data_IF_461495501718
#
_entry.id   IF_461495501718
#
_cell.length_a   1.000
_cell.length_b   1.000
_cell.length_c   1.000
_cell.angle_alpha   90.00
_cell.angle_beta   90.00
_cell.angle_gamma   90.00
#
_symmetry.space_group_name_H-M   'P 1'
#
loop_
_entity.id
_entity.type
_entity.pdbx_description
1 polymer ?
#
# COMPACT_ATOMS: atom_id res chain seq x y z
N UNK A 1 -0.97 -17.54 25.07
CA UNK A 1 -1.79 -16.50 25.17
C UNK A 1 -2.99 -17.23 24.87
N UNK A 2 -3.98 -16.95 25.59
CA UNK A 2 -5.61 -17.45 25.68
C UNK A 2 -6.35 -16.49 23.76
N UNK A 3 -7.50 -17.55 23.37
CA UNK A 3 -7.94 -16.41 22.49
C UNK A 3 -8.94 -15.52 23.31
N UNK A 4 -9.50 -14.45 23.57
CA UNK A 4 -9.78 -13.48 23.87
C UNK A 4 -10.95 -12.88 22.57
N UNK A 5 -12.11 -12.56 22.29
CA UNK A 5 -12.91 -11.56 21.74
C UNK A 5 -12.21 -10.17 22.17
N UNK A 6 -11.51 -9.90 23.42
CA UNK A 6 -11.50 -8.44 23.44
C UNK A 6 -9.76 -8.69 23.60
N UNK A 7 -9.23 -8.05 22.66
CA UNK A 7 -7.97 -7.92 22.48
C UNK A 7 -7.25 -6.60 23.55
N UNK A 8 -6.45 -7.46 24.85
CA UNK A 8 -6.41 -5.94 26.07
C UNK A 8 -5.26 -5.41 25.32
N UNK A 9 -4.08 -5.51 24.58
CA UNK A 9 -3.04 -4.33 23.69
C UNK A 9 -2.23 -3.46 25.08
N UNK A 10 -2.19 -4.35 26.30
CA UNK A 10 -1.95 -3.79 27.75
C UNK A 10 -0.97 -3.05 27.65
N UNK A 11 0.20 -3.63 26.57
CA UNK A 11 1.49 -2.87 26.76
C UNK A 11 1.58 -1.56 25.31
N UNK A 12 0.77 -1.97 24.80
CA UNK A 12 0.75 -0.99 23.48
C UNK A 12 -0.68 -0.10 23.30
N UNK A 13 -1.41 0.05 24.40
CA UNK A 13 -2.62 1.14 24.22
C UNK A 13 -2.47 2.46 23.82
N UNK A 14 -0.97 2.97 23.66
CA UNK A 14 -0.32 4.36 23.44
C UNK A 14 -0.45 4.74 22.36
N UNK A 15 -0.55 3.31 21.26
CA UNK A 15 -0.70 3.79 19.63
C UNK A 15 -2.38 3.65 19.29
N UNK A 16 -2.97 3.33 19.85
CA UNK A 16 -4.43 3.53 20.52
C UNK A 16 -4.93 5.10 19.94
N UNK A 17 -6.20 5.79 19.35
CA UNK A 17 -6.45 7.04 19.99
C UNK A 17 -7.42 6.84 20.80
N UNK A 18 -6.77 7.93 21.71
CA UNK A 18 -7.40 7.82 23.37
C UNK A 18 -7.38 6.39 23.97
N UNK A 19 -6.42 5.96 23.67
CA UNK A 19 -5.85 4.79 24.67
C UNK A 19 -7.12 3.54 24.05
N UNK A 20 -8.07 3.56 23.53
CA UNK A 20 -9.46 2.98 22.90
C UNK A 20 -9.15 1.84 21.57
N UNK A 21 -9.84 0.50 22.58
CA UNK A 21 -8.98 -0.64 21.03
C UNK A 21 -10.34 -0.82 20.69
N UNK A 22 -10.11 -1.09 18.98
CA UNK A 22 -11.15 -1.29 18.17
C UNK A 22 -11.94 -1.96 18.98
N UNK A 23 -13.45 -2.18 18.72
CA UNK A 23 -14.44 -3.50 19.13
C UNK A 23 -15.03 -4.37 18.00
N UNK A 24 -14.88 -5.78 18.20
CA UNK A 24 -14.94 -6.27 16.89
C UNK A 24 -15.72 -7.89 17.25
N UNK A 25 -16.74 -8.68 16.55
CA UNK A 25 -16.83 -10.01 17.13
C UNK A 25 -15.69 -10.77 17.01
N UNK A 26 -15.06 -10.79 15.75
CA UNK A 26 -13.36 -11.73 15.49
C UNK A 26 -13.00 -12.08 16.43
N UNK A 27 -13.05 -13.49 17.06
CA UNK A 27 -11.95 -13.58 17.60
C UNK A 27 -10.37 -13.35 16.96
N UNK A 28 -9.65 -12.95 17.83
CA UNK A 28 -8.23 -12.67 17.55
C UNK A 28 -6.74 -12.77 18.67
N UNK A 29 -6.03 -12.37 18.33
CA UNK A 29 -4.61 -11.75 19.18
C UNK A 29 -4.23 -11.13 19.35
N UNK A 30 -3.97 -10.18 20.32
CA UNK A 30 -3.03 -8.91 20.25
C UNK A 30 -1.85 -9.08 20.56
N UNK A 31 -1.25 -8.31 19.23
CA UNK A 31 0.50 -8.39 19.45
C UNK A 31 0.87 -7.09 19.52
N UNK A 32 1.72 -6.81 20.38
CA UNK A 32 2.56 -5.26 20.82
C UNK A 32 3.82 -5.14 19.68
N UNK A 33 4.01 -4.64 19.00
CA UNK A 33 5.30 -4.33 18.38
C UNK A 33 5.50 -2.56 19.18
N UNK A 34 6.72 -2.02 18.71
CA UNK A 34 7.48 -0.68 19.22
C UNK A 34 6.58 -0.07 18.11
N UNK A 35 6.47 0.11 16.91
CA UNK A 35 5.85 1.37 16.11
C UNK A 35 4.10 1.29 16.16
N UNK A 36 3.96 -0.31 16.16
CA UNK A 36 2.52 -0.73 15.70
C UNK A 36 2.07 -1.39 16.71
N UNK A 37 0.69 -2.06 16.50
CA UNK A 37 -0.03 -2.89 16.84
C UNK A 37 -0.82 -3.97 16.27
N UNK A 38 -1.21 -5.15 16.43
CA UNK A 38 -1.44 -6.12 15.47
C UNK A 38 -2.84 -6.69 16.34
N UNK A 39 -3.97 -6.44 15.45
CA UNK A 39 -5.48 -7.57 16.18
C UNK A 39 -4.83 -8.93 14.74
N UNK A 40 -4.40 -10.26 15.16
CA UNK A 40 -4.38 -11.17 14.04
C UNK A 40 -5.53 -12.19 14.06
N UNK A 41 -5.74 -12.55 13.50
CA UNK A 41 -6.77 -13.77 12.71
C UNK A 41 -6.06 -14.98 12.97
N UNK A 42 -6.27 -15.85 14.33
CA UNK A 42 -5.37 -16.95 13.78
C UNK A 42 -5.92 -18.27 12.81
N UNK A 43 -7.74 -17.74 12.70
CA UNK A 43 -7.92 -18.52 11.94
C UNK A 43 -7.88 -18.18 10.55
N UNK A 44 -7.45 -17.54 9.78
CA UNK A 44 -7.18 -16.36 8.37
C UNK A 44 -5.79 -16.69 8.37
N UNK A 45 -5.03 -16.40 9.78
CA UNK A 45 -3.85 -16.17 9.63
C UNK A 45 -2.68 -15.08 8.96
N UNK A 46 -3.72 -14.03 9.36
CA UNK A 46 -3.40 -12.61 8.84
C UNK A 46 -3.85 -11.64 9.83
N UNK A 47 -3.66 -9.80 10.17
CA UNK A 47 -4.38 -9.26 10.43
C UNK A 47 -5.78 -8.91 10.51
N UNK A 48 -6.73 -8.98 11.28
CA UNK A 48 -8.13 -8.57 11.67
C UNK A 48 -8.24 -6.91 11.05
N UNK A 49 -6.99 -6.15 11.66
CA UNK A 49 -6.66 -4.91 11.67
C UNK A 49 -4.98 -4.75 12.14
N UNK A 50 -4.37 -3.81 11.71
CA UNK A 50 -3.11 -3.31 12.74
C UNK A 50 -3.66 -1.85 13.07
N UNK A 51 -2.84 -1.38 13.63
CA UNK A 51 -3.12 0.43 14.45
C UNK A 51 -1.42 0.41 13.99
N UNK A 52 -0.92 2.08 13.60
CA UNK A 52 0.13 2.85 13.97
C UNK A 52 -0.59 4.24 14.21
N UNK A 53 0.31 4.78 15.20
CA UNK A 53 0.59 6.02 15.05
C UNK A 53 1.83 7.10 14.23
N UNK A 54 1.31 8.14 13.44
CA UNK A 54 2.15 8.80 12.65
C UNK A 54 2.56 9.96 13.32
N UNK A 55 3.71 10.44 13.29
CA UNK A 55 4.01 11.59 13.26
C UNK A 55 4.94 12.29 12.54
N UNK A 56 4.13 13.54 11.69
CA UNK A 56 5.06 13.86 10.61
C UNK A 56 6.31 14.25 10.72
N UNK A 57 7.34 14.67 12.20
CA UNK A 57 8.53 15.29 12.64
C UNK A 57 9.30 14.01 12.24
N UNK A 58 8.65 12.93 13.62
CA UNK A 58 9.29 11.39 12.61
C UNK A 58 9.64 10.85 11.74
N UNK A 59 8.44 11.07 10.61
CA UNK A 59 8.70 10.41 9.11
C UNK A 59 9.07 11.57 8.09
N UNK A 60 10.06 12.79 8.40
CA UNK A 60 11.01 13.38 8.14
C UNK A 60 12.54 13.12 8.57
N UNK A 61 12.34 12.41 9.73
CA UNK A 61 13.77 11.97 10.11
C UNK A 61 14.75 11.26 9.31
N UNK A 62 15.46 10.93 9.72
CA UNK A 62 16.57 9.58 9.00
C UNK A 62 15.65 8.24 8.95
N UNK A 63 15.70 7.71 8.13
CA UNK A 63 14.91 6.15 7.77
C UNK A 63 16.52 5.16 7.24
N UNK A 64 15.82 3.92 8.69
CA UNK A 64 16.42 2.94 8.80
C UNK A 64 16.77 2.06 7.00
N UNK A 65 17.52 0.89 7.11
CA UNK A 65 17.13 0.74 5.94
C UNK A 65 17.01 -0.59 5.68
N UNK A 66 16.17 -0.72 4.78
CA UNK A 66 15.26 -1.66 4.61
C UNK A 66 15.42 -3.31 4.80
N UNK A 67 15.04 -4.04 5.92
CA UNK A 67 15.82 -5.17 5.89
C UNK A 67 15.74 -6.55 5.22
N UNK A 68 14.69 -6.27 4.48
CA UNK A 68 13.71 -7.00 3.61
C UNK A 68 13.83 -8.92 4.32
N UNK A 69 14.24 -8.75 5.58
CA UNK A 69 14.62 -10.46 6.63
C UNK A 69 13.11 -10.70 7.00
N UNK A 70 12.45 -11.59 6.26
CA UNK A 70 10.61 -11.62 6.94
C UNK A 70 11.14 -13.02 7.71
N UNK A 71 10.33 -12.94 9.12
CA UNK A 71 10.45 -13.87 9.78
C UNK A 71 9.14 -14.47 10.27
N UNK A 72 8.91 -15.82 10.91
CA UNK A 72 7.98 -16.30 11.34
C UNK A 72 7.71 -15.75 12.92
N UNK A 73 6.27 -15.23 13.00
CA UNK A 73 5.60 -14.91 14.82
C UNK A 73 5.92 -16.19 15.63
N UNK A 74 7.19 -16.14 16.50
CA UNK A 74 7.38 -17.28 17.21
C UNK A 74 6.01 -17.30 18.42
N UNK A 75 5.32 -15.88 18.61
CA UNK A 75 4.77 -15.67 19.59
C UNK A 75 3.28 -16.16 19.77
N UNK A 76 3.34 -16.51 18.24
CA UNK A 76 1.59 -17.36 17.90
C UNK A 76 1.95 -18.78 18.01
N UNK A 77 1.11 -19.81 18.40
CA UNK A 77 0.96 -21.19 17.94
C UNK A 77 1.22 -21.60 16.02
N UNK A 78 1.49 -22.52 16.49
CA UNK A 78 2.23 -22.89 15.22
C UNK A 78 1.04 -23.81 14.01
N UNK A 79 -0.14 -23.75 14.89
CA UNK A 79 -1.14 -23.90 13.92
C UNK A 79 -2.04 -22.67 13.62
N UNK A 80 -1.55 -21.40 13.86
CA UNK A 80 -2.49 -20.22 13.76
C UNK A 80 -1.48 -19.40 13.58
N UNK A 81 -0.08 -19.51 13.22
CA UNK A 81 0.69 -18.77 12.26
C UNK A 81 0.89 -18.85 10.47
N UNK A 82 1.22 -17.75 9.98
CA UNK A 82 1.51 -18.32 8.46
C UNK A 82 2.76 -18.11 8.62
N UNK A 83 3.21 -18.99 7.66
CA UNK A 83 4.59 -19.68 7.07
C UNK A 83 5.35 -19.32 5.83
N UNK A 84 6.81 -18.79 6.10
CA UNK A 84 7.52 -17.99 4.90
C UNK A 84 7.22 -18.97 3.59
N UNK A 85 6.80 -20.46 3.61
CA UNK A 85 6.99 -21.80 3.06
C UNK A 85 5.37 -21.48 2.07
N UNK A 86 4.44 -20.90 3.22
CA UNK A 86 2.87 -20.75 2.48
C UNK A 86 3.03 -19.58 1.40
N UNK A 87 3.80 -18.59 1.24
CA UNK A 87 3.57 -17.90 0.25
C UNK A 87 4.97 -18.30 -1.38
N UNK A 88 5.93 -19.08 -0.81
CA UNK A 88 6.24 -19.76 -1.83
C UNK A 88 5.45 -20.36 -3.32
N UNK A 89 5.71 -20.01 -4.16
CA UNK A 89 4.57 -20.02 -5.49
C UNK A 89 4.08 -19.56 -5.30
N UNK A 90 2.85 -19.36 -4.51
CA UNK A 90 1.57 -19.04 -4.16
C UNK A 90 1.02 -18.21 -5.15
N UNK A 91 2.08 -17.31 -6.09
CA UNK A 91 1.37 -16.01 -7.08
C UNK A 91 1.20 -14.86 -6.06
N UNK A 92 1.11 -14.67 -5.02
CA UNK A 92 0.76 -13.60 -4.46
C UNK A 92 2.62 -13.13 -2.94
N UNK A 93 2.12 -11.72 -2.97
CA UNK A 93 3.74 -10.90 -2.84
C UNK A 93 3.15 -11.14 -0.96
N UNK A 94 3.97 -11.00 0.18
CA UNK A 94 3.80 -10.51 0.99
C UNK A 94 3.49 -9.32 1.41
N UNK A 95 2.34 -8.98 1.24
CA UNK A 95 1.86 -7.73 1.68
C UNK A 95 2.25 -7.51 3.38
N UNK A 96 2.27 -6.14 3.32
CA UNK A 96 2.18 -5.34 4.52
C UNK A 96 1.25 -4.66 4.74
N UNK A 97 0.68 -4.97 6.41
CA UNK A 97 -0.42 -3.88 6.22
C UNK A 97 0.04 -2.90 7.47
N UNK A 98 0.98 -2.87 7.79
CA UNK A 98 2.01 -1.49 8.23
C UNK A 98 3.39 -1.69 7.56
N UNK A 99 3.22 -0.82 6.85
CA UNK A 99 4.53 -0.80 5.68
C UNK A 99 5.49 -0.51 6.83
N UNK A 100 6.83 -1.58 5.81
CA UNK A 100 8.04 -1.24 6.22
C UNK A 100 8.46 0.36 5.94
N UNK A 101 8.15 0.85 4.74
CA UNK A 101 8.48 2.27 5.01
C UNK A 101 7.50 3.37 5.41
N UNK A 102 6.72 3.12 6.67
CA UNK A 102 6.66 3.92 8.29
C UNK A 102 7.20 3.81 9.39
N UNK A 103 8.51 2.59 9.38
CA UNK A 103 9.26 2.65 10.21
C UNK A 103 10.10 3.80 9.92
N UNK A 104 10.75 4.11 11.39
CA UNK A 104 11.82 5.19 11.99
C UNK A 104 12.97 4.84 12.60
N UNK A 105 12.87 3.16 13.20
CA UNK A 105 13.80 3.00 14.28
C UNK A 105 14.40 1.95 13.22
N UNK A 106 15.60 0.86 13.47
CA UNK A 106 16.09 0.03 12.90
C UNK A 106 15.07 -1.35 13.75
N UNK A 107 14.83 -1.23 14.60
CA UNK A 107 14.23 -2.35 15.35
C UNK A 107 12.60 -2.37 15.01
N UNK A 108 11.94 -1.20 14.90
CA UNK A 108 10.37 -1.36 14.14
C UNK A 108 10.52 -1.47 12.39
N UNK A 109 11.94 -1.27 11.85
CA UNK A 109 12.17 -1.96 10.46
C UNK A 109 11.95 -3.27 10.55
N UNK A 110 12.92 -3.96 11.60
CA UNK A 110 13.00 -5.34 11.74
C UNK A 110 11.17 -6.05 11.78
N UNK A 111 10.89 -5.36 12.93
CA UNK A 111 9.59 -6.15 13.22
C UNK A 111 8.20 -5.94 12.09
N UNK A 112 8.39 -4.93 11.65
CA UNK A 112 7.44 -5.13 9.99
C UNK A 112 7.38 -6.05 9.51
N UNK A 113 8.83 -6.68 9.55
CA UNK A 113 9.14 -7.89 8.48
C UNK A 113 8.57 -9.10 9.17
N UNK A 114 7.84 -9.41 10.21
CA UNK A 114 6.68 -10.16 10.75
C UNK A 114 5.83 -10.77 9.82
N UNK A 115 5.82 -12.08 9.82
CA UNK A 115 4.73 -12.61 9.06
C UNK A 115 3.24 -12.55 9.56
N UNK A 116 3.55 -12.00 10.66
CA UNK A 116 2.24 -11.62 11.53
C UNK A 116 1.61 -10.88 10.94
N UNK A 117 2.32 -9.70 10.13
CA UNK A 117 2.02 -8.23 9.14
C UNK A 117 1.60 -8.66 8.24
N UNK A 118 2.01 -9.54 7.56
CA UNK A 118 1.50 -9.94 6.17
C UNK A 118 0.15 -9.87 6.18
N UNK A 119 0.12 -10.32 4.63
CA UNK A 119 -1.78 -10.40 3.82
C UNK A 119 -1.32 -11.48 2.45
N UNK A 120 -1.48 -12.05 1.55
CA UNK A 120 -1.78 -12.35 0.61
C UNK A 120 -1.90 -11.22 0.26
N UNK A 121 -0.96 -10.48 -1.11
CA UNK A 121 -1.47 -9.25 -1.96
C UNK A 121 -1.24 -9.34 -3.16
N UNK A 122 -2.16 -9.36 -4.24
CA UNK A 122 -1.48 -9.46 -5.81
C UNK A 122 -0.80 -8.54 -5.82
N UNK A 123 0.08 -9.36 -6.81
CA UNK A 123 1.13 -8.26 -6.76
C UNK A 123 1.52 -6.60 -7.28
N UNK A 124 0.59 -6.70 -8.46
CA UNK A 124 0.82 -5.31 -8.85
C UNK A 124 -0.42 -4.37 -8.02
N UNK A 125 -1.38 -4.98 -7.15
CA UNK A 125 -1.51 -3.98 -5.90
C UNK A 125 -0.62 -3.67 -5.35
N UNK A 126 -0.03 -4.88 -4.70
CA UNK A 126 1.12 -3.99 -3.47
C UNK A 126 2.21 -3.40 -4.10
N UNK A 127 2.51 -3.89 -4.89
CA UNK A 127 3.88 -2.86 -5.89
C UNK A 127 3.28 -1.40 -6.64
N UNK A 128 2.19 -1.61 -6.81
CA UNK A 128 1.57 -0.34 -7.76
C UNK A 128 0.38 0.53 -7.02
N UNK A 129 -0.62 0.37 -7.12
CA UNK A 129 -1.58 0.90 -6.66
C UNK A 129 -2.07 1.38 -5.22
N UNK A 130 -1.60 0.35 -3.88
CA UNK A 130 -1.25 0.35 -2.81
C UNK A 130 -0.15 1.04 -2.50
N UNK A 131 0.64 1.01 -2.77
CA UNK A 131 2.77 1.13 -2.05
C UNK A 131 2.11 2.85 -2.61
N UNK A 132 1.26 2.89 -4.32
CA UNK A 132 1.59 4.85 -4.82
C UNK A 132 0.55 5.35 -4.46
N UNK A 133 -0.77 4.86 -3.70
CA UNK A 133 -1.80 5.44 -4.09
C UNK A 133 -2.28 5.56 -2.76
N UNK A 134 -2.34 4.66 -2.26
CA UNK A 134 -2.29 4.65 -0.68
C UNK A 134 -1.58 4.87 0.49
N UNK A 135 -0.47 4.06 0.62
CA UNK A 135 0.38 4.17 1.31
C UNK A 135 1.29 5.68 1.35
N UNK A 136 1.94 6.14 0.09
CA UNK A 136 2.69 7.16 -0.55
C UNK A 136 1.72 8.60 0.31
N UNK A 137 0.42 8.23 -0.47
CA UNK A 137 -0.20 9.55 -0.23
C UNK A 137 -0.60 9.48 1.40
N UNK A 138 -0.84 8.27 1.98
CA UNK A 138 -1.09 8.90 3.52
C UNK A 138 0.12 8.97 4.18
N UNK A 139 1.47 8.58 4.13
CA UNK A 139 3.18 9.42 4.46
C UNK A 139 2.88 10.83 4.36
N UNK A 140 2.52 11.29 2.79
CA UNK A 140 2.35 12.54 2.41
C UNK A 140 1.86 13.52 3.61
N UNK A 141 0.26 12.85 3.91
CA UNK A 141 -1.01 13.75 4.59
C UNK A 141 -0.24 13.82 6.28
N UNK A 142 0.76 12.66 6.89
CA UNK A 142 1.19 12.41 7.80
C UNK A 142 2.40 13.96 8.19
N UNK A 143 3.01 13.40 6.99
CA UNK A 143 4.34 15.03 6.87
C UNK A 143 3.79 16.13 7.47
N UNK A 144 2.11 16.57 6.73
CA UNK A 144 1.88 17.80 6.21
C UNK A 144 0.88 18.03 7.71
N UNK A 145 0.47 16.80 8.68
CA UNK A 145 -0.32 17.28 9.97
C UNK A 145 0.41 17.29 11.25
N UNK A 146 -0.41 18.48 11.40
CA UNK A 146 0.46 19.65 12.92
C UNK A 146 0.49 18.94 13.93
N UNK A 147 0.01 17.63 13.95
CA UNK A 147 0.15 16.50 15.16
C UNK A 147 0.21 15.04 14.92
N UNK A 148 -0.12 14.32 15.40
CA UNK A 148 -0.02 12.79 15.45
C UNK A 148 -1.67 12.03 14.36
N UNK A 149 -1.35 11.37 13.75
CA UNK A 149 -2.77 10.62 12.93
C UNK A 149 -2.35 9.26 13.10
N UNK A 150 -3.49 8.38 13.09
CA UNK A 150 -3.84 7.58 13.55
C UNK A 150 -4.19 7.03 12.38
N UNK A 151 -3.18 5.39 11.72
CA UNK A 151 -3.79 4.62 11.04
C UNK A 151 -4.24 3.56 10.98
N UNK A 152 -5.08 2.55 10.53
CA UNK A 152 -5.67 1.58 10.65
C UNK A 152 -5.84 0.53 9.67
N UNK A 153 -4.81 -0.41 9.05
CA UNK A 153 -5.00 -0.55 7.98
C UNK A 153 -5.30 -2.68 8.02
N UNK A 154 -6.54 -3.00 7.28
CA UNK A 154 -6.60 -4.33 7.43
C UNK A 154 -7.28 -5.25 6.09
N UNK A 155 -8.20 -6.01 6.23
CA UNK A 155 -8.79 -6.56 4.81
C UNK A 155 -9.90 -7.51 5.18
N UNK A 156 -10.86 -7.27 4.02
CA UNK A 156 -11.99 -8.17 4.24
C UNK A 156 -12.65 -9.08 3.00
N UNK A 157 -13.06 -10.20 3.06
CA UNK A 157 -13.78 -11.27 2.25
C UNK A 157 -12.24 -12.31 2.23
N UNK A 158 -12.61 -12.85 1.48
CA UNK A 158 -11.71 -13.87 1.19
C UNK A 158 -12.16 -14.78 -0.20
N UNK A 159 -10.91 -15.05 -0.92
CA UNK A 159 -10.68 -15.48 -2.24
C UNK A 159 -10.28 -17.14 -2.24
N UNK A 160 -10.35 -17.26 -1.47
CA UNK A 160 -9.66 -18.83 -1.48
C UNK A 160 -8.17 -18.44 -0.39
N UNK A 161 -7.41 -19.15 -0.05
CA UNK A 161 -6.43 -19.19 0.60
C UNK A 161 -4.76 -19.93 0.28
N UNK A 162 -3.86 -19.68 0.41
CA UNK A 162 -2.34 -19.99 0.28
C UNK A 162 -2.00 -20.82 1.50
N UNK A 163 -1.00 -21.56 0.81
CA UNK A 163 -0.16 -22.37 1.46
C UNK A 163 -0.83 -23.61 2.12
N UNK A 164 0.32 -24.33 2.88
CA UNK A 164 -0.40 -25.42 3.93
C UNK A 164 -1.01 -24.86 4.81
N UNK A 165 -0.76 -24.07 5.42
CA UNK A 165 -1.27 -23.52 7.00
C UNK A 165 -2.40 -22.55 6.11
N UNK A 166 -2.58 -22.72 4.89
CA UNK A 166 -4.42 -21.93 4.39
C UNK A 166 -4.47 -20.62 5.11
N UNK A 167 -3.06 -19.94 4.40
CA UNK A 167 -3.35 -18.26 5.20
C UNK A 167 -4.64 -17.67 3.88
N UNK A 168 -5.91 -17.17 4.10
CA UNK A 168 -6.24 -16.46 3.60
C UNK A 168 -6.31 -15.33 2.94
N UNK A 169 -6.95 -15.33 1.48
CA UNK A 169 -6.41 -14.26 0.54
C UNK A 169 -7.84 -13.47 0.92
N UNK A 170 -7.44 -12.16 0.70
CA UNK A 170 -8.66 -11.39 1.36
C UNK A 170 -9.21 -11.04 -0.23
N UNK A 171 -10.27 -10.39 -0.07
CA UNK A 171 -11.06 -9.84 -1.55
C UNK A 171 -11.01 -8.27 -1.72
N UNK A 172 -10.69 -7.93 -0.28
CA UNK A 172 -10.56 -6.41 -0.11
C UNK A 172 -9.47 -5.92 0.92
N UNK A 173 -8.83 -5.10 0.73
CA UNK A 173 -7.76 -4.11 1.72
C UNK A 173 -8.25 -2.82 2.23
N UNK A 174 -8.63 -2.23 2.83
CA UNK A 174 -8.33 -1.20 3.71
C UNK A 174 -7.74 -0.09 4.05
N UNK A 175 -6.98 0.91 4.27
CA UNK A 175 -6.67 1.79 4.87
C UNK A 175 -7.23 2.99 5.74
N UNK A 176 -8.00 3.33 6.46
CA UNK A 176 -8.67 4.18 7.60
C UNK A 176 -7.67 4.80 8.28
N UNK A 177 -7.89 6.25 8.01
CA UNK A 177 -6.90 7.21 8.52
C UNK A 177 -7.73 8.27 9.30
N UNK A 178 -7.22 8.65 10.50
CA UNK A 178 -7.75 9.40 11.53
C UNK A 178 -7.01 10.55 11.61
N UNK A 179 -7.53 11.99 11.77
CA UNK A 179 -6.57 13.17 12.02
C UNK A 179 -7.37 13.33 13.03
N UNK A 180 -7.09 13.53 14.74
CA UNK A 180 -7.37 14.10 15.81
C UNK A 180 -8.08 15.09 15.95
N UNK A 181 -6.95 16.04 15.21
CA UNK A 181 -7.14 17.86 15.19
C UNK A 181 -7.77 18.17 14.22
N UNK A 182 -8.69 17.39 13.37
CA UNK A 182 -9.43 17.59 12.09
C UNK A 182 -11.15 16.94 12.77
N UNK A 183 -11.02 16.19 13.71
CA UNK A 183 -11.88 15.19 13.90
C UNK A 183 -12.15 14.66 12.99
N UNK A 184 -11.49 14.20 12.06
CA UNK A 184 -11.98 13.90 10.77
C UNK A 184 -11.47 12.06 10.13
N UNK A 185 -12.21 11.21 10.53
CA UNK A 185 -11.67 10.14 9.32
C UNK A 185 -12.04 9.53 8.06
N UNK A 186 -11.23 8.81 7.49
CA UNK A 186 -11.77 8.42 6.10
C UNK A 186 -10.90 6.69 5.90
N UNK A 187 -11.76 6.16 4.46
CA UNK A 187 -10.82 5.40 4.32
C UNK A 187 -10.30 4.98 2.65
N UNK A 188 -9.44 4.20 2.56
CA UNK A 188 -9.25 3.27 1.20
C UNK A 188 -10.04 2.02 1.32
N UNK A 189 -10.64 1.77 0.54
CA UNK A 189 -10.72 0.60 0.10
C UNK A 189 -10.64 -0.04 -1.41
N UNK A 190 -9.82 -1.06 -1.34
CA UNK A 190 -9.14 -1.43 -2.89
C UNK A 190 -9.36 -2.99 -2.89
N UNK A 191 -9.96 -3.34 -3.88
CA UNK A 191 -9.91 -4.39 -4.26
C UNK A 191 -8.24 -5.57 -4.62
N UNK A 192 -8.19 -6.33 -3.72
CA UNK A 192 -7.19 -7.45 -3.81
C UNK A 192 -6.95 -8.23 -5.48
N UNK A 193 -6.62 -7.34 -6.32
CA UNK A 193 -6.37 -8.21 -8.06
C UNK A 193 -5.48 -7.06 -8.56
N UNK A 194 -4.69 -7.80 -9.64
CA UNK A 194 -3.94 -7.15 -10.30
C UNK A 194 -4.90 -5.68 -11.01
N UNK A 195 -5.90 -5.97 -11.45
CA UNK A 195 -6.40 -4.63 -12.09
C UNK A 195 -7.11 -3.82 -11.84
N UNK A 196 -6.95 -3.73 -10.07
CA UNK A 196 -7.55 -2.91 -8.82
C UNK A 196 -7.37 -1.35 -9.39
N UNK A 197 -8.27 -0.75 -9.14
CA UNK A 197 -8.28 0.76 -9.28
C UNK A 197 -8.09 1.31 -8.60
N UNK A 198 -7.87 3.27 -8.07
CA UNK A 198 -8.15 3.62 -7.04
C UNK A 198 -9.99 4.07 -6.86
N UNK A 199 -10.09 3.64 -5.78
CA UNK A 199 -12.07 4.02 -5.69
C UNK A 199 -11.72 5.39 -4.31
N UNK A 200 -13.19 5.82 -4.83
CA UNK A 200 -13.50 6.88 -4.27
C UNK A 200 -13.18 6.80 -2.46
N UNK A 201 -12.56 7.68 -2.11
CA UNK A 201 -12.92 7.60 -0.23
C UNK A 201 -13.88 7.63 0.51
N UNK A 202 -13.99 6.18 1.09
CA UNK A 202 -15.13 5.88 1.57
C UNK A 202 -15.28 6.51 3.10
N UNK A 203 -16.46 6.53 3.70
CA UNK A 203 -16.82 7.53 5.00
C UNK A 203 -16.62 6.40 6.14
N UNK A 204 -16.11 7.08 7.34
CA UNK A 204 -15.58 6.44 8.84
C UNK A 204 -17.36 5.13 8.76
N UNK A 205 -18.12 5.70 9.02
CA UNK A 205 -19.38 4.58 8.75
C UNK A 205 -19.48 3.76 8.07
N UNK A 206 -19.21 4.33 6.93
CA UNK A 206 -18.88 2.94 5.81
C UNK A 206 -18.26 2.16 5.92
N UNK A 207 -16.91 1.85 6.24
CA UNK A 207 -16.21 1.24 6.71
C UNK A 207 -16.43 0.64 7.94
N UNK A 208 -17.49 0.97 8.97
CA UNK A 208 -17.38 0.29 10.05
C UNK A 208 -18.24 -0.98 9.25
N UNK A 209 -19.42 -0.76 8.66
CA UNK A 209 -20.86 -1.25 8.39
C UNK A 209 -19.83 -2.43 7.61
N UNK A 210 -18.97 -2.34 6.69
CA UNK A 210 -18.20 -2.93 5.72
C UNK A 210 -17.48 -4.28 6.45
N UNK A 211 -17.16 -3.83 7.83
CA UNK A 211 -15.88 -4.57 8.88
C UNK A 211 -16.18 -5.22 9.83
N UNK A 212 -17.43 -4.84 10.79
CA UNK A 212 -18.24 -4.78 11.69
C UNK A 212 -17.39 -4.49 12.61
N UNK A 213 -15.90 -3.74 12.27
CA UNK A 213 -15.36 -3.04 13.55
C UNK A 213 -15.92 -1.67 13.55
N UNK A 214 -15.86 -1.63 14.83
CA UNK A 214 -15.82 0.13 15.40
C UNK A 214 -14.70 -0.13 16.35
N UNK A 215 -14.01 1.05 15.69
CA UNK A 215 -12.37 1.70 15.91
C UNK A 215 -12.58 2.86 17.36
N UNK A 216 -13.66 3.00 17.03
CA UNK A 216 -13.94 4.54 18.89
C UNK A 216 -13.72 5.53 18.50
N UNK A 217 -13.52 5.91 17.04
CA UNK A 217 -13.07 7.40 16.73
C UNK A 217 -14.01 8.51 17.03
N UNK A 218 -13.14 9.58 17.69
CA UNK A 218 -14.17 10.60 17.91
C UNK A 218 -14.12 11.73 16.56
N UNK A 219 -15.10 11.24 15.96
CA UNK A 219 -15.22 11.94 14.76
C UNK A 219 -16.63 13.18 14.39
N UNK A 220 -16.59 14.11 13.89
CA UNK A 220 -17.35 15.31 13.70
C UNK A 220 -18.59 14.71 13.52
N UNK A 221 -18.09 14.09 12.02
CA UNK A 221 -19.41 13.57 10.73
C UNK A 221 -19.15 11.91 10.68
N UNK A 222 -19.32 11.11 11.08
CA UNK A 222 -18.78 9.84 10.78
C UNK A 222 -19.57 9.37 8.96
N UNK A 223 -20.44 10.37 8.90
CA UNK A 223 -20.80 9.82 6.98
C UNK A 223 -20.00 10.57 5.83
N UNK A 224 -19.37 11.99 6.36
CA UNK A 224 -18.74 13.03 6.11
C UNK A 224 -17.51 11.71 5.13
N UNK A 225 -17.65 11.81 3.94
CA UNK A 225 -16.44 11.85 3.03
C UNK A 225 -15.34 12.94 2.72
N UNK A 226 -13.95 12.57 2.60
CA UNK A 226 -12.47 13.69 2.81
C UNK A 226 -13.73 14.51 0.90
N UNK A 227 -14.20 15.53 1.11
CA UNK A 227 -14.08 16.39 -0.76
C UNK A 227 -12.43 16.44 -0.20
N UNK A 228 -12.46 16.11 -2.25
CA UNK A 228 -10.75 16.82 -2.27
C UNK A 228 -10.77 18.36 -2.10
N UNK A 229 -10.38 18.66 -0.97
CA UNK A 229 -10.38 19.96 -1.04
C UNK A 229 -9.02 20.45 -1.33
N UNK A 230 -9.66 21.16 -2.26
CA UNK A 230 -7.98 21.85 -3.40
C UNK A 230 -7.26 22.33 -2.07
N UNK A 231 -5.82 21.93 -2.14
CA UNK A 231 -4.85 22.33 -1.73
C UNK A 231 -5.12 23.58 -1.38
N UNK A 232 -4.91 25.05 -0.92
CA UNK A 232 -4.90 26.43 -1.04
C UNK A 232 -3.45 26.50 -1.67
N UNK A 233 -4.27 27.39 -2.91
CA UNK A 233 -3.01 27.32 -4.43
C UNK A 233 -1.63 27.85 -3.85
N UNK A 234 -1.10 26.70 -3.77
CA UNK A 234 0.31 26.60 -3.50
C UNK A 234 1.67 27.64 -4.34
N UNK A 235 1.38 28.92 -3.57
CA UNK A 235 2.10 30.27 -3.89
C UNK A 235 3.40 29.68 -4.56
N UNK A 236 3.84 29.50 -5.14
CA UNK A 236 4.91 29.58 -6.11
C UNK A 236 6.50 28.87 -5.18
N UNK A 237 6.23 27.34 -5.55
CA UNK A 237 7.78 26.82 -5.86
C UNK A 237 7.50 26.07 -7.07
N UNK A 238 8.76 26.15 -8.18
CA UNK A 238 8.15 25.36 -9.35
C UNK A 238 7.99 23.90 -9.60
N UNK A 239 6.86 23.94 -9.60
CA UNK A 239 6.65 22.31 -10.28
C UNK A 239 7.83 21.48 -10.54
N UNK A 240 8.32 20.87 -10.06
CA UNK A 240 9.55 19.76 -10.91
C UNK A 240 8.34 18.57 -10.87
N UNK A 241 8.48 18.18 -12.70
CA UNK A 241 7.42 17.46 -12.99
C UNK A 241 7.62 16.11 -12.41
N UNK A 242 6.72 14.92 -12.29
CA UNK A 242 6.82 13.84 -11.60
C UNK A 242 7.15 12.94 -12.56
N UNK A 243 8.25 11.73 -12.63
CA UNK A 243 8.08 10.48 -13.65
C UNK A 243 6.99 9.40 -12.86
N UNK A 244 6.46 8.50 -14.27
CA UNK A 244 5.69 6.94 -13.35
C UNK A 244 6.12 6.43 -14.44
N UNK A 245 5.97 4.78 -14.55
CA UNK A 245 6.38 4.04 -15.72
C UNK A 245 5.41 3.37 -15.84
N UNK A 246 5.20 3.16 -17.26
CA UNK A 246 3.92 2.13 -17.87
C UNK A 246 4.71 1.00 -18.41
N UNK A 247 4.33 -0.21 -17.71
CA UNK A 247 4.90 -1.28 -18.25
C UNK A 247 4.29 -2.50 -19.72
N UNK A 248 4.77 -2.61 -20.45
CA UNK A 248 3.90 -3.07 -21.34
C UNK A 248 5.40 -5.13 -21.71
N UNK A 249 4.45 -5.83 -21.11
CA UNK A 249 4.77 -6.63 -21.30
C UNK A 249 4.19 -8.01 -22.54
N UNK A 250 3.08 -7.03 -23.20
CA UNK A 250 2.90 -6.86 -24.91
C UNK A 250 1.92 -6.02 -24.69
N UNK A 251 1.77 -5.99 -26.02
CA UNK A 251 1.19 -5.10 -26.52
C UNK A 251 -0.08 -4.42 -26.29
N UNK A 252 -0.54 -2.99 -25.59
CA UNK A 252 -1.54 -2.84 -24.71
C UNK A 252 -2.21 -1.61 -25.44
N UNK A 253 -3.56 -1.65 -26.28
CA UNK A 253 -4.17 -0.38 -27.24
C UNK A 253 -5.05 -0.03 -26.07
N UNK A 254 -5.48 0.04 -25.15
CA UNK A 254 -6.02 0.65 -23.78
C UNK A 254 -4.70 1.35 -22.94
N UNK A 255 -3.30 1.10 -22.84
CA UNK A 255 -2.81 1.54 -22.39
C UNK A 255 -2.13 2.42 -22.73
N UNK A 256 -2.17 2.58 -24.28
CA UNK A 256 -1.98 3.75 -25.19
C UNK A 256 -3.03 4.88 -25.62
N UNK A 257 -3.68 3.96 -25.34
CA UNK A 257 -5.26 5.37 -25.25
C UNK A 257 -5.14 6.20 -24.04
N UNK A 258 -5.05 5.55 -23.03
CA UNK A 258 -4.56 6.42 -21.91
C UNK A 258 -3.78 7.47 -21.56
N UNK A 259 -2.37 6.98 -22.35
CA UNK A 259 -1.23 7.82 -22.42
C UNK A 259 -1.78 9.07 -23.22
N UNK A 260 -2.12 8.82 -24.45
CA UNK A 260 -2.70 9.56 -25.47
C UNK A 260 -3.73 10.48 -24.99
N UNK A 261 -4.32 10.19 -24.20
CA UNK A 261 -5.55 11.21 -23.51
C UNK A 261 -4.53 12.19 -22.34
N UNK A 262 -3.57 11.85 -21.97
CA UNK A 262 -3.20 12.63 -21.13
C UNK A 262 -2.02 13.63 -22.00
N UNK A 263 -1.34 12.93 -22.88
CA UNK A 263 -0.79 13.91 -23.93
C UNK A 263 -1.57 15.22 -24.72
N UNK A 264 -2.87 14.77 -25.28
CA UNK A 264 -3.96 15.63 -25.36
C UNK A 264 -4.22 16.28 -24.49
N UNK A 265 -4.10 16.06 -23.32
CA UNK A 265 -4.49 17.42 -22.14
C UNK A 265 -3.44 18.03 -21.80
N UNK A 266 -2.23 17.89 -22.32
CA UNK A 266 -1.58 19.07 -22.29
C UNK A 266 -0.56 18.44 -20.88
N UNK A 267 -0.83 17.17 -20.18
CA UNK A 267 -0.50 16.99 -18.76
C UNK A 267 1.24 16.42 -18.98
N UNK A 268 1.55 16.00 -19.96
CA UNK A 268 2.81 14.95 -20.07
C UNK A 268 3.88 16.41 -20.57
N UNK A 269 5.13 16.05 -20.14
CA UNK A 269 5.81 16.63 -20.85
C UNK A 269 7.11 16.27 -21.67
N UNK A 270 7.22 15.01 -21.92
CA UNK A 270 7.91 13.96 -22.24
C UNK A 270 7.65 12.32 -22.07
N UNK A 271 7.94 11.30 -23.13
CA UNK A 271 7.81 9.79 -23.20
C UNK A 271 9.23 9.09 -23.54
N UNK A 272 9.47 8.34 -22.61
CA UNK A 272 10.65 7.58 -22.76
C UNK A 272 10.46 5.78 -22.83
N UNK A 273 10.78 5.50 -24.14
CA UNK A 273 10.20 4.06 -24.52
C UNK A 273 11.55 3.01 -23.93
N UNK A 274 12.03 2.74 -22.85
CA UNK A 274 13.03 2.11 -22.62
C UNK A 274 12.85 0.55 -22.42
N UNK A 275 13.74 -0.38 -23.20
CA UNK A 275 13.59 -1.77 -23.90
C UNK A 275 15.07 -2.38 -23.73
N UNK A 276 15.51 -3.67 -22.87
CA UNK A 276 16.50 -4.61 -23.30
C UNK A 276 16.54 -5.34 -24.29
N UNK A 277 15.32 -5.98 -24.53
CA UNK A 277 15.51 -7.14 -25.85
C UNK A 277 14.78 -7.23 -26.89
N UNK A 278 13.36 -6.20 -26.44
CA UNK A 278 12.31 -6.14 -26.94
C UNK A 278 11.83 -5.55 -27.72
N UNK A 279 13.02 -5.16 -29.26
CA UNK A 279 12.92 -3.61 -29.57
C UNK A 279 11.30 -3.79 -30.64
N UNK A 280 11.19 -4.47 -30.81
CA UNK A 280 9.93 -4.61 -31.79
C UNK A 280 8.17 -3.85 -30.98
N UNK A 281 8.41 -4.66 -29.80
CA UNK A 281 7.30 -3.94 -28.87
C UNK A 281 7.24 -3.01 -28.50
N UNK A 282 8.68 -2.10 -28.50
CA UNK A 282 9.56 -0.77 -28.39
C UNK A 282 9.11 -0.54 -29.69
N UNK A 283 9.06 -0.16 -30.56
CA UNK A 283 8.57 0.30 -31.90
C UNK A 283 7.28 0.49 -32.04
N UNK A 284 6.45 -0.62 -31.79
CA UNK A 284 4.83 -0.49 -31.64
C UNK A 284 4.55 0.57 -30.96
N UNK A 285 5.04 0.18 -29.60
CA UNK A 285 4.90 1.27 -28.43
C UNK A 285 4.73 2.97 -28.68
N UNK A 286 6.17 3.00 -29.28
CA UNK A 286 6.54 4.43 -29.61
C UNK A 286 5.92 4.86 -30.87
N UNK A 287 5.47 4.37 -31.65
CA UNK A 287 4.49 4.35 -33.17
C UNK A 287 2.84 4.73 -32.67
N UNK A 288 2.48 3.99 -31.52
CA UNK A 288 1.26 4.17 -31.22
C UNK A 288 1.08 5.51 -30.10
N UNK A 289 1.55 5.83 -29.64
CA UNK A 289 2.43 7.35 -28.89
C UNK A 289 2.07 8.68 -29.74
N UNK A 290 0.63 9.45 -29.43
CA UNK A 290 0.69 10.54 -30.48
C UNK A 290 1.79 11.62 -29.76
N UNK A 291 2.90 12.20 -30.81
CA UNK A 291 3.81 12.41 -30.47
C UNK A 291 2.98 14.02 -31.02
N UNK A 292 3.34 15.24 -29.88
CA UNK A 292 3.12 16.59 -30.37
C UNK A 292 4.54 17.01 -30.25
N UNK A 293 4.67 18.50 -31.11
CA UNK A 293 5.94 19.36 -30.86
C UNK A 293 6.02 19.13 -29.54
N UNK A 294 5.45 19.34 -28.83
CA UNK A 294 5.72 19.89 -26.96
C UNK A 294 6.10 18.99 -26.09
N UNK A 295 5.92 17.34 -26.82
CA UNK A 295 5.88 16.23 -26.60
C UNK A 295 6.79 15.21 -26.76
N UNK A 296 8.16 15.16 -26.65
CA UNK A 296 9.16 14.18 -27.20
C UNK A 296 8.77 13.11 -26.84
N UNK A 297 8.84 12.00 -27.62
CA UNK A 297 8.69 10.19 -27.69
C UNK A 297 10.23 10.13 -28.18
N UNK A 298 10.97 9.34 -27.05
CA UNK A 298 12.51 8.96 -27.30
C UNK A 298 12.46 7.66 -26.96
N UNK A 299 12.75 6.32 -28.14
CA UNK A 299 13.44 5.16 -27.50
C UNK A 299 14.59 5.04 -27.23
N UNK A 300 14.76 4.46 -25.84
CA UNK A 300 16.20 4.11 -25.42
C UNK A 300 16.31 2.60 -24.82
N UNK A 301 17.46 1.66 -25.52
CA UNK A 301 17.93 0.72 -24.71
C UNK A 301 18.51 0.64 -24.03
N UNK A 302 18.56 0.03 -22.90
CA UNK A 302 18.86 0.06 -21.50
C UNK A 302 18.88 -1.60 -21.29
N UNK A 303 19.92 -2.17 -21.13
CA UNK A 303 20.20 -3.40 -20.53
C UNK A 303 21.21 -3.40 -19.48
N UNK A 304 20.22 -4.23 -17.89
CA UNK A 304 21.04 -4.06 -17.33
C UNK A 304 22.15 -4.87 -17.66
N UNK A 305 23.39 -4.75 -16.57
CA UNK A 305 24.45 -5.60 -16.49
C UNK A 305 24.26 -7.06 -15.84
N UNK A 306 24.90 -8.61 -16.51
CA UNK A 306 24.70 -9.57 -16.33
C UNK A 306 24.76 -9.45 -14.71
N UNK A 307 23.90 -10.40 -14.19
CA UNK A 307 24.03 -10.59 -12.44
C UNK A 307 23.64 -12.43 -12.45
N UNK A 308 24.45 -12.92 -11.78
CA UNK A 308 24.34 -14.12 -11.38
C UNK A 308 22.95 -14.42 -9.90
N UNK A 309 22.56 -13.05 -9.50
CA UNK A 309 21.88 -13.47 -8.36
C UNK A 309 20.48 -12.54 -8.89
N UNK A 310 20.22 -11.86 -9.87
CA UNK A 310 19.36 -11.24 -10.34
C UNK A 310 18.42 -11.89 -11.58
N UNK A 311 17.43 -12.13 -11.76
CA UNK A 311 16.72 -12.71 -13.22
C UNK A 311 16.00 -11.44 -13.49
N UNK A 312 15.91 -10.92 -14.46
CA UNK A 312 15.46 -9.36 -15.26
C UNK A 312 14.40 -9.56 -16.16
N UNK A 313 13.50 -9.04 -15.83
CA UNK A 313 12.51 -9.17 -17.52
C UNK A 313 12.80 -8.44 -18.36
N UNK A 314 13.53 -9.39 -19.29
CA UNK A 314 14.16 -8.70 -20.48
C UNK A 314 13.80 -8.12 -21.30
N UNK A 315 12.45 -9.13 -22.08
CA UNK A 315 11.38 -8.81 -22.86
C UNK A 315 10.38 -7.77 -22.22
N UNK A 316 10.24 -7.02 -21.06
CA UNK A 316 9.25 -5.96 -21.04
C UNK A 316 10.16 -4.88 -21.34
N UNK A 317 8.92 -3.59 -21.97
CA UNK A 317 9.18 -2.31 -22.63
C UNK A 317 8.56 -1.76 -21.52
N UNK A 318 9.07 -0.35 -20.90
CA UNK A 318 8.92 0.71 -20.30
C UNK A 318 8.50 2.09 -20.72
N UNK A 319 7.34 2.46 -20.66
CA UNK A 319 7.06 3.83 -20.97
C UNK A 319 7.65 4.84 -19.90
N UNK A 320 8.45 5.68 -19.84
CA UNK A 320 8.84 6.31 -18.52
C UNK A 320 8.08 7.64 -19.16
N UNK A 321 7.15 8.27 -17.78
CA UNK A 321 6.30 9.65 -18.32
C UNK A 321 6.69 10.73 -17.43
N UNK A 322 6.67 11.59 -18.44
CA UNK A 322 7.92 13.15 -17.62
C UNK A 322 5.90 14.02 -17.40
N UNK A 323 5.64 13.86 -16.80
CA UNK A 323 4.87 15.14 -16.09
C UNK A 323 4.86 16.97 -16.13
N UNK A 324 4.37 17.34 -16.85
CA UNK A 324 4.34 18.47 -17.19
C UNK A 324 3.95 19.47 -15.45
#
# INVERSE_FOLDING_TARGET
MPLSASALFDQCKALFPNQLTPSTSQPGRDLCFDDFAIYYSPLDKKPIYTVQRLNGEALQGPRPRRSNQFYEEARLPSQERSLLSDYRDSGFDRGHNVPAGDMTTERGMAQSFSMANMMPQARLNNQGIWAKRVEEATRLYAKRSTGDIYVFTGSSGSLGSIGKSKVTIPAHLYKLIYDPSKQSAWAYWVDNTNEAQVSPLISYAELKSRTGIDFHLAVQDETARPSPEASPPSTGKPKVGGWYPIFFDQFSPEKIAALNTNIAAGKVASVEVQYDRNLELAKQIERAITSTKTTPVVLTQNSPPPSNEVSYERNRVIAIVRSK
#
